data_IF_386668155745
#
_entry.id   IF_386668155745
#
_cell.length_a   1.000
_cell.length_b   1.000
_cell.length_c   1.000
_cell.angle_alpha   90.00
_cell.angle_beta   90.00
_cell.angle_gamma   90.00
#
_symmetry.space_group_name_H-M   'P 1'
#
loop_
_entity.id
_entity.type
_entity.pdbx_description
1 polymer ?
#
# COMPACT_ATOMS: atom_id res chain seq x y z
N UNK A 1 -21.26 -23.19 -38.37
CA UNK A 1 -20.21 -24.05 -37.33
C UNK A 1 -19.19 -24.42 -38.08
N UNK A 2 -18.27 -23.83 -37.95
CA UNK A 2 -17.10 -24.53 -38.08
C UNK A 2 -15.72 -24.40 -36.84
N UNK A 3 -15.81 -23.59 -35.81
CA UNK A 3 -15.26 -23.70 -34.50
C UNK A 3 -15.65 -24.51 -33.84
N UNK A 4 -16.76 -24.99 -33.82
CA UNK A 4 -17.21 -26.31 -32.84
C UNK A 4 -16.74 -26.94 -33.48
N UNK A 5 -16.76 -27.43 -34.64
CA UNK A 5 -16.19 -29.15 -35.14
C UNK A 5 -14.87 -29.23 -34.81
N UNK A 6 -13.92 -27.96 -34.34
CA UNK A 6 -12.62 -28.57 -34.42
C UNK A 6 -12.59 -28.30 -32.89
N UNK A 7 -13.51 -27.64 -32.01
CA UNK A 7 -12.97 -27.45 -30.68
C UNK A 7 -13.82 -28.45 -30.19
N UNK A 8 -15.25 -29.08 -30.76
CA UNK A 8 -16.10 -30.39 -30.38
C UNK A 8 -15.02 -31.37 -29.92
N UNK A 9 -14.06 -32.06 -30.71
CA UNK A 9 -13.62 -33.31 -30.00
C UNK A 9 -12.73 -33.00 -29.06
N UNK A 10 -12.24 -32.20 -28.82
CA UNK A 10 -11.21 -31.78 -27.85
C UNK A 10 -11.84 -31.82 -26.35
N UNK A 11 -12.83 -31.05 -26.70
CA UNK A 11 -13.77 -30.90 -25.14
C UNK A 11 -14.41 -32.53 -25.03
N UNK A 12 -15.10 -32.65 -26.15
CA UNK A 12 -15.14 -34.18 -25.35
C UNK A 12 -14.30 -35.21 -24.78
N UNK A 13 -13.35 -35.19 -25.42
CA UNK A 13 -12.02 -35.89 -25.35
C UNK A 13 -11.38 -35.55 -23.36
N UNK A 14 -11.47 -33.92 -23.30
CA UNK A 14 -11.17 -33.90 -21.84
C UNK A 14 -12.55 -33.87 -20.96
N UNK A 15 -14.01 -33.62 -20.98
CA UNK A 15 -14.62 -34.48 -20.70
C UNK A 15 -14.59 -35.65 -20.29
N UNK A 16 -14.59 -36.41 -21.06
CA UNK A 16 -14.28 -38.09 -21.19
C UNK A 16 -13.23 -38.94 -20.15
N UNK A 17 -12.21 -37.62 -20.71
CA UNK A 17 -10.87 -38.01 -19.83
C UNK A 17 -11.67 -37.45 -18.10
N UNK A 18 -12.13 -36.29 -17.97
CA UNK A 18 -12.48 -35.89 -16.58
C UNK A 18 -13.50 -36.85 -16.19
N UNK A 19 -14.44 -36.93 -16.61
CA UNK A 19 -14.91 -38.40 -16.08
C UNK A 19 -14.78 -39.64 -15.65
N UNK A 20 -13.36 -39.98 -16.45
CA UNK A 20 -12.71 -41.46 -16.13
C UNK A 20 -12.03 -41.08 -14.68
N UNK A 21 -11.18 -39.70 -14.45
CA UNK A 21 -10.05 -39.68 -13.94
C UNK A 21 -11.44 -39.59 -12.25
N UNK A 22 -12.49 -38.75 -12.43
CA UNK A 22 -13.59 -38.77 -11.33
C UNK A 22 -13.76 -39.90 -10.77
N UNK A 23 -14.21 -41.27 -11.87
CA UNK A 23 -14.34 -42.41 -11.51
C UNK A 23 -13.20 -43.13 -10.90
N UNK A 24 -12.01 -42.75 -10.75
CA UNK A 24 -10.78 -43.14 -9.97
C UNK A 24 -10.54 -42.86 -8.97
N UNK A 25 -10.79 -41.39 -8.56
CA UNK A 25 -11.31 -40.86 -7.60
C UNK A 25 -12.22 -41.55 -6.70
N UNK A 26 -13.36 -41.62 -7.15
CA UNK A 26 -14.61 -41.97 -6.19
C UNK A 26 -14.22 -42.80 -5.16
N UNK A 27 -13.31 -43.57 -4.96
CA UNK A 27 -12.90 -44.15 -3.34
C UNK A 27 -12.30 -43.33 -2.76
N UNK A 28 -11.76 -41.89 -2.86
CA UNK A 28 -11.23 -40.82 -1.75
C UNK A 28 -12.47 -39.54 -1.76
N UNK A 29 -14.04 -40.00 -2.33
CA UNK A 29 -15.07 -39.25 -1.87
C UNK A 29 -14.34 -37.45 -2.07
N UNK A 30 -13.92 -37.31 -3.49
CA UNK A 30 -13.67 -35.97 -3.96
C UNK A 30 -14.71 -34.84 -4.14
N UNK A 31 -15.71 -35.32 -3.54
CA UNK A 31 -16.96 -34.47 -3.41
C UNK A 31 -16.97 -33.65 -1.72
N UNK A 32 -15.96 -34.52 -0.81
CA UNK A 32 -15.64 -33.42 0.38
C UNK A 32 -14.30 -32.68 -0.13
N UNK A 33 -13.45 -32.77 -1.26
CA UNK A 33 -12.65 -31.74 -1.09
C UNK A 33 -12.98 -30.46 -1.11
N UNK A 34 -13.89 -30.51 -1.98
CA UNK A 34 -14.50 -28.61 -1.85
C UNK A 34 -15.28 -27.80 -0.32
N UNK A 35 -16.03 -28.76 0.59
CA UNK A 35 -16.39 -28.32 1.50
C UNK A 35 -15.25 -28.90 2.65
N UNK A 36 -14.10 -29.25 2.63
CA UNK A 36 -13.19 -29.13 3.26
C UNK A 36 -12.43 -28.02 3.26
N UNK A 37 -12.14 -27.66 1.72
CA UNK A 37 -11.27 -26.06 1.52
C UNK A 37 -12.19 -25.26 2.00
N UNK A 38 -13.02 -25.04 1.89
CA UNK A 38 -14.16 -24.07 2.19
C UNK A 38 -14.30 -23.96 4.16
N UNK A 39 -14.09 -25.19 4.36
CA UNK A 39 -14.01 -25.52 5.68
C UNK A 39 -13.27 -24.61 6.65
N UNK A 40 -11.95 -24.63 5.96
CA UNK A 40 -10.64 -24.56 6.58
C UNK A 40 -10.60 -23.29 6.16
N UNK A 41 -10.68 -22.47 4.62
CA UNK A 41 -10.69 -20.80 4.83
C UNK A 41 -11.83 -20.06 5.78
N UNK A 42 -12.81 -20.82 6.59
CA UNK A 42 -13.91 -19.91 7.12
C UNK A 42 -12.96 -19.96 8.30
N UNK A 43 -11.89 -21.13 9.26
CA UNK A 43 -11.99 -21.64 10.33
C UNK A 43 -10.41 -20.45 9.93
N UNK A 44 -10.03 -20.11 9.32
CA UNK A 44 -8.65 -19.16 9.47
C UNK A 44 -9.00 -17.89 9.42
N UNK A 45 -10.04 -17.77 7.92
CA UNK A 45 -10.35 -16.22 7.66
C UNK A 45 -12.02 -15.91 8.29
N UNK A 46 -12.91 -16.78 8.79
CA UNK A 46 -14.09 -16.17 9.39
C UNK A 46 -13.69 -15.69 10.82
N UNK A 47 -12.69 -15.34 11.47
CA UNK A 47 -12.54 -14.67 12.66
C UNK A 47 -11.56 -13.46 12.51
N UNK A 48 -11.75 -13.05 10.89
CA UNK A 48 -10.88 -11.95 10.61
C UNK A 48 -11.38 -10.55 11.42
N UNK A 49 -12.68 -10.50 11.43
CA UNK A 49 -13.45 -9.38 12.05
C UNK A 49 -12.96 -9.01 13.50
N UNK A 50 -12.82 -10.30 14.07
CA UNK A 50 -12.68 -9.74 15.37
C UNK A 50 -11.39 -9.78 16.25
N UNK A 51 -10.45 -10.25 15.01
CA UNK A 51 -8.96 -9.75 14.74
C UNK A 51 -8.94 -8.88 14.31
N UNK A 52 -9.18 -8.28 13.69
CA UNK A 52 -9.44 -6.48 12.71
C UNK A 52 -9.81 -5.48 14.44
N UNK A 53 -10.86 -5.62 14.63
CA UNK A 53 -11.86 -4.90 15.59
C UNK A 53 -10.61 -4.69 17.14
N UNK A 54 -9.94 -5.88 17.09
CA UNK A 54 -8.68 -6.48 18.24
C UNK A 54 -7.51 -5.38 17.73
N UNK A 55 -7.20 -5.23 17.02
CA UNK A 55 -5.89 -4.46 16.06
C UNK A 55 -6.11 -3.04 16.03
N UNK A 56 -8.00 -2.31 15.74
CA UNK A 56 -7.90 -1.41 15.79
C UNK A 56 -8.25 -1.04 17.73
N UNK A 57 -8.62 -1.68 18.15
CA UNK A 57 -8.76 -1.11 19.83
C UNK A 57 -7.39 -1.07 20.55
N UNK A 58 -6.38 -1.97 19.67
CA UNK A 58 -4.73 -2.33 20.36
C UNK A 58 -4.04 -0.92 19.87
N UNK A 59 -4.09 -0.62 18.26
CA UNK A 59 -3.86 0.45 17.60
C UNK A 59 -4.38 1.53 18.97
N UNK A 60 -5.59 2.01 19.15
CA UNK A 60 -6.37 3.33 19.92
C UNK A 60 -5.46 3.10 20.96
N UNK A 61 -5.30 2.11 21.96
CA UNK A 61 -4.53 2.36 23.20
C UNK A 61 -3.01 2.49 23.18
N UNK A 62 -2.59 1.63 22.70
CA UNK A 62 -0.87 1.59 22.37
C UNK A 62 -0.13 2.96 21.41
N UNK A 63 -0.69 3.27 20.31
CA UNK A 63 -0.15 3.67 19.18
C UNK A 63 -0.93 5.49 18.54
N UNK A 64 -2.11 5.26 19.42
CA UNK A 64 -2.94 6.55 18.72
C UNK A 64 -2.86 8.23 19.29
N UNK A 65 -2.44 8.12 20.13
CA UNK A 65 -2.12 9.80 21.03
C UNK A 65 -0.94 10.22 19.89
N UNK A 66 0.29 9.47 19.85
CA UNK A 66 1.46 9.47 19.56
C UNK A 66 1.39 9.95 18.11
N UNK A 67 0.74 8.82 17.18
CA UNK A 67 0.62 9.13 15.83
C UNK A 67 -0.12 9.99 15.99
N UNK A 68 -0.81 10.49 16.45
CA UNK A 68 -1.75 11.89 16.14
C UNK A 68 -1.40 13.27 16.25
N UNK A 69 -0.25 13.29 17.36
CA UNK A 69 0.52 14.46 17.39
C UNK A 69 1.84 14.67 16.80
N UNK A 70 2.10 12.94 16.38
CA UNK A 70 3.34 13.03 15.13
C UNK A 70 2.47 13.58 13.64
N UNK A 71 1.51 13.32 13.43
CA UNK A 71 0.95 13.88 12.45
C UNK A 71 0.37 15.27 11.75
N UNK A 72 0.19 15.81 13.20
CA UNK A 72 -0.05 17.28 13.71
C UNK A 72 1.16 18.19 13.14
N UNK A 73 2.54 17.35 13.76
CA UNK A 73 3.57 17.86 13.69
C UNK A 73 4.10 18.14 12.16
N UNK A 74 3.52 16.81 11.59
CA UNK A 74 4.11 16.74 10.18
C UNK A 74 2.86 17.83 9.34
N UNK A 75 1.88 17.93 9.44
CA UNK A 75 0.99 18.98 8.86
C UNK A 75 2.13 20.38 9.16
N UNK A 76 2.44 20.82 10.42
CA UNK A 76 2.85 22.03 10.60
C UNK A 76 4.33 22.27 9.60
N UNK A 77 4.93 21.44 9.81
CA UNK A 77 6.45 21.06 9.00
C UNK A 77 5.95 21.42 7.16
N UNK A 78 5.08 20.58 7.09
CA UNK A 78 4.60 20.32 5.84
C UNK A 78 4.11 21.63 5.26
N UNK A 79 3.01 23.12 5.96
CA UNK A 79 3.01 23.75 5.40
C UNK A 79 4.01 24.71 5.51
N UNK A 80 5.35 24.83 6.30
CA UNK A 80 6.34 25.74 6.74
C UNK A 80 6.63 25.78 5.39
N UNK A 81 7.36 24.10 4.66
CA UNK A 81 7.98 23.81 3.61
C UNK A 81 7.24 24.25 2.31
N UNK A 82 5.69 24.48 2.47
CA UNK A 82 4.95 24.69 1.58
C UNK A 82 4.92 26.01 0.93
N UNK A 83 5.01 27.33 1.66
CA UNK A 83 4.85 27.99 2.02
C UNK A 83 6.55 28.80 1.55
N UNK A 84 7.40 28.16 2.36
CA UNK A 84 8.78 28.37 1.71
C UNK A 84 9.43 28.10 0.20
N UNK A 85 8.83 26.95 -0.04
CA UNK A 85 8.57 26.82 -1.68
C UNK A 85 8.13 27.45 -2.53
N UNK A 86 6.81 27.74 -2.22
CA UNK A 86 6.29 29.17 -2.90
C UNK A 86 7.03 30.30 -3.15
N UNK A 87 7.83 30.98 -1.93
CA UNK A 87 9.02 31.70 -2.33
C UNK A 87 10.17 31.85 -2.89
N UNK A 88 9.94 30.67 -2.74
CA UNK A 88 12.11 29.91 -3.38
C UNK A 88 11.07 29.79 -4.95
N UNK A 89 10.22 29.38 -5.38
CA UNK A 89 9.57 29.30 -6.87
C UNK A 89 9.93 30.79 -7.79
N UNK A 90 9.30 31.70 -6.87
CA UNK A 90 9.74 33.46 -7.30
C UNK A 90 10.77 33.97 -7.24
N UNK A 91 11.91 33.55 -6.86
CA UNK A 91 13.21 33.98 -6.40
C UNK A 91 13.79 34.32 -7.66
N UNK A 92 14.24 35.16 -8.04
CA UNK A 92 15.18 35.05 -9.37
C UNK A 92 16.75 36.17 -8.94
N UNK A 93 17.52 34.89 -8.59
CA UNK A 93 18.83 35.57 -8.20
C UNK A 93 19.85 35.91 -9.16
N UNK A 94 19.58 35.79 -10.49
CA UNK A 94 20.36 36.08 -11.11
C UNK A 94 19.90 37.67 -12.39
N UNK A 95 18.78 38.25 -12.03
CA UNK A 95 17.77 38.77 -12.26
C UNK A 95 17.71 39.16 -13.97
N UNK A 96 17.98 37.60 -14.62
CA UNK A 96 17.34 38.06 -16.18
C UNK A 96 15.87 37.77 -16.30
N UNK A 97 15.08 38.52 -14.80
CA UNK A 97 13.43 38.09 -15.29
C UNK A 97 12.73 36.65 -15.30
N UNK A 98 13.30 35.55 -15.47
CA UNK A 98 12.91 34.13 -14.97
C UNK A 98 13.43 33.54 -13.87
N UNK A 99 12.52 33.15 -12.66
CA UNK A 99 12.52 32.79 -11.54
C UNK A 99 14.04 31.26 -11.99
N UNK A 100 14.97 30.98 -11.24
CA UNK A 100 15.64 30.08 -11.43
C UNK A 100 15.70 28.57 -11.57
N UNK A 101 14.11 28.36 -10.57
CA UNK A 101 13.79 27.23 -10.75
C UNK A 101 12.90 26.55 -12.25
N UNK A 102 12.80 27.68 -12.76
CA UNK A 102 12.67 26.87 -14.05
C UNK A 102 13.69 26.69 -15.21
N UNK A 103 14.98 27.27 -15.16
CA UNK A 103 16.44 27.44 -15.47
C UNK A 103 17.17 26.14 -15.41
N UNK A 104 17.12 25.58 -14.32
CA UNK A 104 17.90 24.34 -14.02
C UNK A 104 17.26 23.10 -14.13
N UNK A 105 18.44 21.95 -14.23
CA UNK A 105 18.13 20.25 -14.85
C UNK A 105 17.01 20.02 -13.80
N UNK A 106 16.30 18.71 -13.96
CA UNK A 106 15.30 18.42 -13.49
C UNK A 106 16.12 17.59 -11.80
N UNK A 107 17.51 17.54 -12.25
CA UNK A 107 18.44 16.66 -11.12
C UNK A 107 18.19 17.59 -9.95
N UNK A 108 19.02 18.96 -10.32
CA UNK A 108 19.42 20.12 -9.59
C UNK A 108 17.94 20.76 -9.10
N UNK A 109 17.12 20.49 -9.54
CA UNK A 109 15.56 20.69 -9.35
C UNK A 109 15.29 20.12 -7.98
N UNK A 110 15.49 18.78 -8.17
CA UNK A 110 15.50 17.70 -7.14
C UNK A 110 16.37 18.41 -5.77
N UNK A 111 17.39 18.62 -5.87
CA UNK A 111 18.55 18.76 -5.09
C UNK A 111 18.33 19.83 -4.44
N UNK A 112 17.55 21.03 -4.70
CA UNK A 112 17.35 22.07 -4.83
C UNK A 112 15.76 22.31 -3.68
N UNK A 113 14.99 21.06 -4.02
CA UNK A 113 13.80 20.97 -3.38
C UNK A 113 14.13 20.43 -2.02
N UNK A 114 15.43 19.38 -2.04
CA UNK A 114 15.44 18.61 -0.91
C UNK A 114 16.18 19.75 0.36
N UNK A 115 17.17 20.53 -0.52
CA UNK A 115 17.84 21.18 0.65
C UNK A 115 16.74 22.25 1.18
N UNK A 116 15.89 22.70 0.61
CA UNK A 116 14.78 23.50 1.03
C UNK A 116 14.12 23.05 2.31
N UNK A 117 13.42 21.57 1.87
CA UNK A 117 12.71 20.74 2.66
C UNK A 117 13.80 21.06 3.90
N UNK A 118 15.05 20.34 4.26
CA UNK A 118 16.21 20.03 5.30
C UNK A 118 16.63 21.65 5.63
N UNK A 119 16.36 22.47 5.19
CA UNK A 119 16.52 24.11 5.95
C UNK A 119 15.01 24.25 6.82
N UNK A 120 14.00 23.96 6.23
CA UNK A 120 12.82 24.82 7.01
C UNK A 120 12.56 23.79 7.75
N UNK A 121 12.83 22.14 7.59
CA UNK A 121 12.04 21.57 8.98
C UNK A 121 13.12 20.53 9.74
N UNK A 122 12.80 20.83 10.86
CA UNK A 122 13.44 20.27 12.32
C UNK A 122 13.71 19.05 12.16
N UNK A 123 14.76 18.52 12.20
CA UNK A 123 14.87 16.96 11.64
C UNK A 123 14.90 16.34 12.95
N UNK A 124 14.92 16.94 14.38
CA UNK A 124 14.59 15.78 15.46
C UNK A 124 13.56 15.81 15.25
N UNK A 125 12.24 17.16 15.70
CA UNK A 125 11.03 16.73 15.28
C UNK A 125 10.57 15.97 14.23
N UNK A 126 11.25 15.80 13.12
CA UNK A 126 10.58 15.00 11.69
C UNK A 126 11.19 12.98 12.27
N UNK A 127 12.10 12.97 13.03
CA UNK A 127 12.60 11.94 13.12
C UNK A 127 11.90 11.02 14.20
N UNK A 128 11.54 11.94 15.15
CA UNK A 128 10.50 11.85 16.36
C UNK A 128 9.70 11.28 15.93
N UNK A 129 8.35 12.07 14.81
CA UNK A 129 7.51 11.53 14.47
C UNK A 129 7.45 10.67 13.61
N UNK A 130 8.18 10.86 12.36
CA UNK A 130 8.20 9.40 11.88
C UNK A 130 8.72 8.00 12.76
N UNK A 131 9.27 7.93 14.04
CA UNK A 131 9.62 6.82 14.96
C UNK A 131 8.42 6.13 15.74
N UNK A 132 7.46 7.81 15.86
CA UNK A 132 6.31 7.39 16.71
C UNK A 132 5.24 6.85 15.68
N UNK A 133 4.92 6.96 14.66
CA UNK A 133 4.29 6.46 13.46
C UNK A 133 4.70 4.90 13.28
N UNK A 134 6.01 4.80 12.98
CA UNK A 134 6.38 3.45 13.08
C UNK A 134 6.35 2.56 14.17
N UNK A 135 6.73 3.02 15.30
CA UNK A 135 6.45 1.95 16.75
C UNK A 135 4.52 1.97 16.74
N UNK A 136 3.96 2.91 16.05
CA UNK A 136 2.54 2.65 16.39
C UNK A 136 1.90 1.57 15.47
N UNK A 137 2.83 1.35 13.98
CA UNK A 137 2.91 0.36 13.56
C UNK A 137 3.36 -1.07 13.58
N UNK A 138 4.46 -0.96 14.30
CA UNK A 138 5.04 -2.53 14.80
C UNK A 138 4.14 -2.67 16.34
N UNK A 139 3.48 -2.02 16.77
CA UNK A 139 2.83 -2.84 18.12
C UNK A 139 1.51 -3.37 18.02
N UNK A 140 1.16 -3.35 16.53
CA UNK A 140 -0.32 -3.78 16.55
C UNK A 140 -0.21 -5.01 15.02
#
# INVERSE_FOLDING_TARGET
GRGIDLIGPYVELAVVKGAEGYKQLEPYHPNLIAPIICGLVLMFFGGYFMTLIACVEAYRICGWENTRDSIIIMWKNFKKVRQESRLDDEKDEDGDGIADVKQISEKELVTRKLQLFLRTTDPIEMNHALGAIYAGWVAV
#
